data_IF_263005941831
#
_entry.id   IF_263005941831
#
_cell.length_a   1.000
_cell.length_b   1.000
_cell.length_c   1.000
_cell.angle_alpha   90.00
_cell.angle_beta   90.00
_cell.angle_gamma   90.00
#
_symmetry.space_group_name_H-M   'P 1'
#
loop_
_entity.id
_entity.type
_entity.pdbx_description
1 polymer ?
#
# COMPACT_ATOMS: atom_id res chain seq x y z
N UNK A 1 8.25 8.78 -29.50
CA UNK A 1 7.89 9.22 -28.00
C UNK A 1 6.99 8.20 -27.47
N UNK A 2 6.76 6.97 -26.91
CA UNK A 2 6.07 6.21 -27.00
C UNK A 2 5.25 6.73 -25.24
N UNK A 3 4.31 6.42 -25.40
CA UNK A 3 3.21 6.66 -24.21
C UNK A 3 3.90 5.27 -23.57
N UNK A 4 4.19 5.69 -21.87
CA UNK A 4 4.22 4.35 -21.06
C UNK A 4 3.33 4.26 -20.77
N UNK A 5 2.49 2.89 -21.39
CA UNK A 5 1.28 1.62 -21.25
C UNK A 5 1.67 1.99 -19.96
N UNK A 6 0.26 2.12 -19.30
CA UNK A 6 0.42 1.91 -17.30
C UNK A 6 -0.13 0.53 -17.88
N UNK A 7 0.45 -0.30 -17.27
CA UNK A 7 0.12 -1.55 -17.14
C UNK A 7 -0.80 -1.16 -15.58
N UNK A 8 -1.87 -1.77 -15.64
CA UNK A 8 -2.91 -2.02 -14.22
C UNK A 8 -2.16 -2.71 -13.03
N UNK A 9 -1.29 -2.34 -12.07
CA UNK A 9 -0.60 -2.74 -11.45
C UNK A 9 -1.46 -3.79 -10.66
N UNK A 10 -1.64 -4.86 -10.60
CA UNK A 10 -2.87 -5.56 -10.03
C UNK A 10 -1.87 -5.96 -8.51
N UNK A 11 -2.63 -5.25 -7.44
CA UNK A 11 -2.58 -5.73 -6.56
C UNK A 11 -2.93 -7.40 -5.98
N UNK A 12 -2.09 -8.19 -6.25
CA UNK A 12 -2.24 -9.17 -5.88
C UNK A 12 -1.70 -9.72 -4.43
N UNK A 13 -2.80 -9.98 -3.21
CA UNK A 13 -3.23 -10.39 -1.87
C UNK A 13 -2.29 -11.22 -1.36
N UNK A 14 -2.31 -12.10 -2.20
CA UNK A 14 -1.44 -13.55 -2.03
C UNK A 14 0.29 -13.30 -1.82
N UNK A 15 0.76 -12.47 -2.24
CA UNK A 15 2.64 -11.91 -2.58
C UNK A 15 2.72 -11.01 -1.32
N UNK A 16 3.96 -10.83 -1.18
CA UNK A 16 5.04 -9.71 -0.27
C UNK A 16 4.41 -8.84 -1.28
N UNK A 17 4.57 -7.50 -0.21
CA UNK A 17 4.82 -5.95 -0.83
C UNK A 17 5.38 -5.35 0.64
N UNK A 18 5.96 -4.24 0.10
CA UNK A 18 6.55 -2.91 0.92
C UNK A 18 6.37 -1.67 0.62
N UNK A 19 6.07 -0.66 1.56
CA UNK A 19 6.40 0.47 1.42
C UNK A 19 7.85 0.64 0.06
N UNK A 20 7.56 1.35 -0.88
CA UNK A 20 8.23 2.06 -1.62
C UNK A 20 9.71 2.73 -0.42
N UNK A 21 10.87 2.47 -0.63
CA UNK A 21 12.35 2.50 0.31
C UNK A 21 12.54 4.23 0.42
N UNK A 22 11.13 4.80 -0.83
CA UNK A 22 11.33 6.67 -0.90
C UNK A 22 10.60 7.07 -0.30
N UNK A 23 9.12 6.71 0.05
CA UNK A 23 8.01 6.98 1.25
C UNK A 23 8.32 7.20 2.95
N UNK A 24 7.88 8.48 3.47
CA UNK A 24 8.33 8.85 4.20
C UNK A 24 6.60 8.89 4.28
N UNK A 25 6.63 8.11 5.97
CA UNK A 25 5.00 7.74 6.44
C UNK A 25 4.90 8.98 7.58
N UNK A 26 4.29 9.69 7.55
CA UNK A 26 3.59 10.33 9.22
C UNK A 26 2.28 10.39 9.39
N UNK A 27 2.09 9.25 10.32
CA UNK A 27 1.03 9.36 11.29
C UNK A 27 0.43 10.61 11.93
N UNK A 28 -1.29 10.26 11.46
CA UNK A 28 -1.97 11.70 12.07
C UNK A 28 -2.76 11.15 12.51
N UNK A 29 -4.10 11.34 12.96
CA UNK A 29 -4.98 11.05 13.89
C UNK A 29 -6.55 10.69 13.14
N UNK A 30 -6.48 10.93 11.55
CA UNK A 30 -6.97 10.51 11.07
C UNK A 30 -6.58 9.59 9.98
N UNK A 31 -5.00 8.96 10.18
CA UNK A 31 -4.91 7.76 9.11
C UNK A 31 -3.28 8.53 8.69
N UNK A 32 -3.06 8.75 7.99
CA UNK A 32 -1.77 9.00 7.34
C UNK A 32 -1.28 10.05 6.32
N UNK A 33 -0.32 10.84 6.37
CA UNK A 33 0.34 11.37 4.90
C UNK A 33 1.49 10.29 4.29
N UNK A 34 1.16 10.32 3.21
CA UNK A 34 2.31 9.45 2.41
C UNK A 34 3.57 10.51 1.34
N UNK A 35 4.89 10.51 1.83
CA UNK A 35 5.33 11.30 0.65
C UNK A 35 6.50 10.61 -0.24
N UNK A 36 6.49 10.36 -1.17
CA UNK A 36 7.56 9.70 -2.00
C UNK A 36 8.22 10.99 -2.33
N UNK A 37 9.66 10.58 -1.81
CA UNK A 37 10.71 11.70 -2.24
C UNK A 37 10.92 11.59 -3.72
N UNK A 38 11.14 10.14 -4.42
CA UNK A 38 11.42 10.53 -6.02
C UNK A 38 10.08 11.23 -7.06
N UNK A 39 8.98 10.90 -6.64
CA UNK A 39 8.11 11.16 -7.96
C UNK A 39 7.46 12.63 -7.22
N UNK A 40 7.64 12.80 -6.03
CA UNK A 40 7.18 13.94 -5.19
C UNK A 40 5.68 13.97 -4.87
N UNK A 41 5.07 12.56 -4.64
CA UNK A 41 3.85 12.81 -4.73
C UNK A 41 3.23 12.70 -3.37
N UNK A 42 2.39 12.86 -3.00
CA UNK A 42 2.03 13.22 -1.87
C UNK A 42 0.31 12.10 -1.31
N UNK A 43 0.09 11.42 -0.71
CA UNK A 43 -1.11 10.44 -0.49
C UNK A 43 -1.63 10.52 0.83
N UNK A 44 -2.78 10.42 0.60
CA UNK A 44 -3.63 10.37 2.42
C UNK A 44 -4.46 9.07 2.55
N UNK A 45 -4.17 8.50 3.79
CA UNK A 45 -4.33 7.86 4.14
C UNK A 45 -5.77 8.21 5.47
N UNK A 46 -7.12 8.05 4.71
CA UNK A 46 -7.87 8.46 5.87
C UNK A 46 -8.46 7.41 6.69
N UNK A 47 -7.87 6.45 6.52
CA UNK A 47 -7.96 5.40 7.32
C UNK A 47 -7.15 4.68 8.06
N UNK A 48 -7.19 4.54 9.61
CA UNK A 48 -5.83 4.67 10.46
C UNK A 48 -5.80 2.57 10.41
N UNK A 49 -7.43 2.18 10.01
CA UNK A 49 -6.78 1.03 9.77
C UNK A 49 -5.74 0.42 8.35
N UNK A 50 -5.69 1.16 7.20
CA UNK A 50 -5.31 1.24 6.23
C UNK A 50 -4.00 1.45 6.71
N UNK A 51 -3.63 2.54 7.83
CA UNK A 51 -2.09 2.70 8.27
C UNK A 51 -1.26 1.96 8.76
N UNK A 52 -2.54 0.98 9.51
CA UNK A 52 -1.79 -0.33 10.28
C UNK A 52 -1.05 -1.47 9.18
N UNK A 53 -2.26 -1.20 8.35
CA UNK A 53 -1.68 -2.50 7.08
C UNK A 53 -0.56 -2.20 6.39
N UNK A 54 -0.35 -1.12 5.80
CA UNK A 54 0.73 -0.40 5.25
C UNK A 54 1.87 -0.44 6.16
N UNK A 55 1.93 0.04 7.15
CA UNK A 55 2.99 -0.71 8.31
C UNK A 55 3.82 -1.87 8.40
N UNK A 56 2.40 -2.77 8.18
CA UNK A 56 2.61 -4.20 8.46
C UNK A 56 3.00 -4.85 7.05
N UNK A 57 3.13 -4.55 5.82
CA UNK A 57 3.48 -4.98 4.20
C UNK A 57 4.99 -5.55 4.50
N UNK A 58 5.70 -4.96 5.41
CA UNK A 58 7.37 -5.34 5.30
C UNK A 58 7.49 -6.41 6.14
N UNK A 59 6.77 -6.98 6.93
CA UNK A 59 6.85 -7.92 7.92
C UNK A 59 6.06 -9.29 7.45
N UNK A 60 4.92 -8.74 7.27
CA UNK A 60 4.05 -9.90 6.54
C UNK A 60 4.43 -10.91 5.40
N UNK A 61 4.17 -11.92 5.07
CA UNK A 61 4.43 -12.85 3.76
C UNK A 61 3.38 -12.20 2.90
N UNK A 62 2.91 -11.77 3.03
CA UNK A 62 1.22 -11.60 1.94
C UNK A 62 0.43 -10.14 2.73
N UNK A 63 0.21 -9.66 1.40
CA UNK A 63 -0.69 -8.37 1.79
C UNK A 63 -2.02 -8.52 2.60
N UNK A 64 -2.59 -9.89 2.22
CA UNK A 64 -3.84 -10.52 2.64
C UNK A 64 -3.38 -10.79 4.61
N UNK A 65 -2.04 -11.45 5.18
CA UNK A 65 -1.51 -11.30 6.03
C UNK A 65 -1.63 -10.22 6.95
N UNK A 66 -1.03 -9.05 6.18
CA UNK A 66 -0.65 -8.01 6.39
C UNK A 66 -2.09 -7.17 7.43
N UNK A 67 -3.15 -7.49 6.30
CA UNK A 67 -4.62 -6.88 6.66
C UNK A 67 -5.41 -7.92 7.60
N UNK A 68 -5.21 -9.60 7.49
CA UNK A 68 -5.64 -9.75 9.09
C UNK A 68 -4.54 -9.79 10.17
N UNK A 69 -3.64 -9.35 10.21
CA UNK A 69 -2.52 -8.43 11.38
C UNK A 69 -3.70 -7.27 11.85
N UNK A 70 -3.65 -6.53 10.98
CA UNK A 70 -4.46 -5.20 11.01
C UNK A 70 -5.74 -5.21 11.51
N UNK A 71 -6.36 -6.84 11.94
CA UNK A 71 -8.17 -6.36 12.27
C UNK A 71 -8.88 -6.84 11.27
N UNK A 72 -8.26 -6.85 10.27
CA UNK A 72 -9.14 -6.44 9.05
C UNK A 72 -9.93 -7.89 8.79
N UNK A 73 -11.63 -8.14 8.61
CA UNK A 73 -11.82 -9.47 8.06
C UNK A 73 -12.19 -9.80 7.04
N UNK A 74 -11.93 -11.23 6.76
CA UNK A 74 -12.02 -11.67 5.28
C UNK A 74 -13.12 -10.42 4.01
N UNK A 75 -14.55 -10.36 4.61
CA UNK A 75 -15.09 -9.57 3.92
C UNK A 75 -15.44 -8.04 3.43
N UNK A 76 -13.31 -7.95 3.92
CA UNK A 76 -12.82 -6.19 4.08
C UNK A 76 -12.11 -6.27 3.29
N UNK A 77 -11.18 -7.77 2.77
CA UNK A 77 -9.94 -7.80 1.96
C UNK A 77 -10.23 -7.12 0.39
N UNK A 78 -11.12 -7.18 -0.40
CA UNK A 78 -11.88 -6.56 -1.55
C UNK A 78 -11.92 -5.06 -1.54
N UNK A 79 -12.18 -4.39 -0.44
CA UNK A 79 -12.15 -2.96 -0.20
C UNK A 79 -10.55 -2.20 0.40
N UNK A 80 -9.97 -3.23 1.04
CA UNK A 80 -8.49 -3.05 1.05
C UNK A 80 -7.08 -3.21 0.33
N UNK A 81 -7.75 -4.16 -0.75
CA UNK A 81 -7.21 -4.83 -1.88
C UNK A 81 -6.69 -3.76 -2.90
N UNK A 82 -8.30 -3.01 -3.19
CA UNK A 82 -8.27 -1.71 -4.12
C UNK A 82 -8.01 -0.56 -3.69
N UNK A 83 -7.46 -0.34 -2.02
CA UNK A 83 -6.82 0.58 -1.66
C UNK A 83 -5.21 0.71 -1.70
N UNK A 84 -5.04 -0.56 -1.54
CA UNK A 84 -3.57 -0.82 -1.41
C UNK A 84 -3.28 -0.73 -3.49
N UNK A 85 -4.11 -1.25 -3.99
CA UNK A 85 -3.78 -1.44 -5.53
C UNK A 85 -3.65 0.28 -6.27
N UNK A 86 -4.34 1.53 -5.67
CA UNK A 86 -4.18 2.50 -5.59
C UNK A 86 -2.81 3.43 -4.95
N UNK A 87 -2.21 2.88 -4.07
CA UNK A 87 -0.59 2.99 -3.64
C UNK A 87 0.28 2.44 -4.63
N UNK A 88 0.02 1.09 -5.31
CA UNK A 88 1.39 0.97 -6.44
C UNK A 88 0.44 1.14 -6.87
N UNK A 89 -0.12 1.79 -7.58
CA UNK A 89 -0.31 2.96 -8.99
C UNK A 89 0.18 3.97 -8.54
N UNK A 90 0.67 4.66 -7.65
CA UNK A 90 1.01 5.70 -7.40
C UNK A 90 2.81 5.53 -6.85
N UNK A 91 3.16 4.26 -6.78
CA UNK A 91 4.28 3.65 -6.50
C UNK A 91 4.38 3.80 -4.98
N UNK A 92 3.72 4.41 -4.24
CA UNK A 92 3.92 4.23 -2.52
C UNK A 92 4.02 3.20 -2.42
N UNK A 93 3.36 2.03 -2.45
CA UNK A 93 3.90 0.40 -2.29
C UNK A 93 4.40 -0.50 -3.80
N UNK A 94 4.97 -1.14 -3.29
CA UNK A 94 5.86 -2.03 -4.34
C UNK A 94 5.94 -3.32 -3.95
N UNK A 95 5.99 -4.78 -4.84
CA UNK A 95 6.14 -5.99 -4.83
C UNK A 95 7.68 -6.12 -4.09
N UNK A 96 7.61 -6.91 -3.05
CA UNK A 96 8.45 -7.36 -2.62
C UNK A 96 9.08 -8.97 -3.16
N UNK A 97 10.04 -8.30 -3.94
CA UNK A 97 10.72 -9.64 -5.12
C UNK A 97 11.63 -10.82 -3.77
N UNK A 98 10.96 -12.01 -3.86
CA UNK A 98 11.49 -13.23 -3.07
C UNK A 98 13.30 -13.08 -2.63
#
# INVERSE_FOLDING_TARGET
>A
MTATDSATVVMDLDRAWDLHPQVSVRPEPFGALLYHFGTRKLSFLKDRRLLAVVQALGDAPTARAACLAAGLGENELPRYGRALAVLVQSSMVVGRTP
#
